data_IF_910248115973
#
_entry.id   IF_910248115973
#
_cell.length_a   1.000
_cell.length_b   1.000
_cell.length_c   1.000
_cell.angle_alpha   90.00
_cell.angle_beta   90.00
_cell.angle_gamma   90.00
#
_symmetry.space_group_name_H-M   'P 1'
#
loop_
_entity.id
_entity.type
_entity.pdbx_description
1 polymer ?
#
# COMPACT_ATOMS: atom_id res chain seq x y z
N UNK A 1 6.33 8.71 1.19
CA UNK A 1 6.80 7.06 1.35
C UNK A 1 5.96 6.43 0.51
N UNK A 2 6.19 5.59 -0.19
CA UNK A 2 5.49 4.74 -1.30
C UNK A 2 5.15 3.85 -0.18
N UNK A 3 3.71 2.58 -0.76
CA UNK A 3 3.48 1.74 0.00
C UNK A 3 4.27 0.61 -0.56
N UNK A 4 5.08 0.08 -1.60
CA UNK A 4 6.36 -0.13 -1.23
C UNK A 4 7.51 -0.47 -0.95
N UNK A 5 7.76 0.74 -0.29
CA UNK A 5 9.05 1.23 0.88
C UNK A 5 8.29 0.55 2.10
N UNK A 6 6.83 0.94 2.72
CA UNK A 6 6.13 0.71 3.82
C UNK A 6 6.04 -0.87 3.91
N UNK A 7 5.87 -1.48 2.47
CA UNK A 7 5.98 -3.02 2.48
C UNK A 7 7.11 -3.80 2.91
N UNK A 8 8.21 -3.47 2.15
CA UNK A 8 9.79 -3.94 2.02
C UNK A 8 10.62 -3.72 3.48
N UNK A 9 9.89 -2.42 4.42
CA UNK A 9 10.29 -2.22 5.71
C UNK A 9 9.21 -3.24 7.06
N UNK A 10 8.15 -3.32 6.24
CA UNK A 10 7.76 -4.02 7.14
C UNK A 10 7.60 -5.42 7.08
N UNK A 11 8.31 -6.31 6.09
CA UNK A 11 8.42 -7.52 5.48
C UNK A 11 9.94 -7.75 6.09
N UNK A 12 10.69 -7.01 6.57
CA UNK A 12 11.79 -6.77 6.76
C UNK A 12 11.78 -7.25 8.21
N UNK A 13 10.97 -6.18 9.28
CA UNK A 13 11.06 -6.62 10.23
C UNK A 13 10.29 -7.69 10.89
N UNK A 14 9.44 -8.05 10.07
CA UNK A 14 8.67 -9.43 10.19
C UNK A 14 9.50 -10.58 10.34
N UNK A 15 10.45 -10.61 9.76
CA UNK A 15 11.22 -11.64 9.87
C UNK A 15 12.38 -11.89 11.37
N UNK A 16 11.82 -10.88 11.52
CA UNK A 16 12.55 -11.17 13.10
C UNK A 16 11.48 -11.12 14.30
N UNK A 17 9.99 -11.06 14.09
CA UNK A 17 9.11 -11.90 14.82
C UNK A 17 8.30 -12.80 13.92
N UNK A 18 8.91 -14.08 14.69
CA UNK A 18 8.29 -15.13 14.24
C UNK A 18 7.14 -15.31 14.52
N UNK A 19 6.28 -14.87 15.78
CA UNK A 19 4.63 -14.91 15.12
C UNK A 19 3.83 -14.58 14.82
N UNK A 20 4.46 -13.73 13.22
CA UNK A 20 3.87 -12.99 12.05
C UNK A 20 3.57 -14.26 11.21
N UNK A 21 4.59 -15.40 11.43
CA UNK A 21 5.01 -16.17 9.93
C UNK A 21 4.43 -17.51 10.74
N UNK A 22 3.77 -17.90 11.98
CA UNK A 22 2.91 -18.89 12.32
C UNK A 22 1.49 -18.98 11.62
N UNK A 23 0.98 -20.46 11.35
CA UNK A 23 -0.64 -20.63 11.01
C UNK A 23 -1.28 -20.28 11.60
N UNK A 24 -2.41 -19.34 11.23
CA UNK A 24 -3.00 -18.30 11.74
C UNK A 24 -3.05 -17.37 12.22
N UNK A 25 -1.88 -16.72 12.34
CA UNK A 25 -1.43 -14.99 12.33
C UNK A 25 -1.34 -14.28 11.63
N UNK A 26 -1.92 -14.59 9.87
CA UNK A 26 -1.76 -14.31 9.01
C UNK A 26 -3.05 -12.90 9.15
N UNK A 27 -3.79 -13.16 9.76
CA UNK A 27 -5.38 -11.83 9.71
C UNK A 27 -4.71 -11.14 10.94
N UNK A 28 -4.04 -11.22 11.78
CA UNK A 28 -3.71 -10.06 13.16
C UNK A 28 -2.26 -9.48 12.09
N UNK A 29 -1.32 -10.13 11.59
CA UNK A 29 -0.70 -9.49 10.35
C UNK A 29 -1.10 -8.40 9.55
N UNK A 30 -2.32 -8.88 8.78
CA UNK A 30 -3.03 -8.24 7.78
C UNK A 30 -3.34 -6.44 9.12
N UNK A 31 -3.95 -6.93 9.75
CA UNK A 31 -4.41 -6.01 10.78
C UNK A 31 -3.36 -4.98 11.54
N UNK A 32 -2.00 -5.54 11.69
CA UNK A 32 -1.12 -4.47 12.17
C UNK A 32 -0.47 -4.24 10.87
N UNK A 33 -0.54 -4.59 10.08
CA UNK A 33 -0.09 -3.87 8.75
C UNK A 33 -1.01 -2.44 8.07
N UNK A 34 -2.00 -3.48 8.21
CA UNK A 34 -3.22 -1.96 7.84
C UNK A 34 -3.34 -0.76 8.90
N UNK A 35 -2.85 -0.65 10.25
CA UNK A 35 -3.06 0.02 10.83
C UNK A 35 -1.92 1.41 11.05
N UNK A 36 -0.44 0.68 9.89
CA UNK A 36 0.25 1.68 9.42
C UNK A 36 0.20 2.17 8.40
N UNK A 37 -1.15 1.95 7.34
CA UNK A 37 -1.07 2.33 5.98
C UNK A 37 -1.65 3.79 6.22
N UNK A 38 -1.18 4.87 5.10
CA UNK A 38 -1.50 6.20 5.28
C UNK A 38 -3.40 6.12 5.02
N UNK A 39 -3.67 7.19 5.80
CA UNK A 39 -5.06 7.28 5.34
C UNK A 39 -6.24 7.09 4.28
N UNK A 40 -5.39 7.50 3.04
CA UNK A 40 -6.58 7.23 1.91
C UNK A 40 -6.37 6.46 1.41
N UNK A 41 -5.08 5.56 1.52
CA UNK A 41 -5.31 3.83 1.32
C UNK A 41 -5.70 2.80 1.88
N UNK A 42 -5.75 3.25 3.88
CA UNK A 42 -6.28 2.43 4.30
C UNK A 42 -7.78 3.01 4.13
N UNK A 43 -8.58 3.87 3.80
CA UNK A 43 -9.93 3.74 3.52
C UNK A 43 -10.64 3.09 2.24
N UNK A 44 -9.26 3.06 0.90
CA UNK A 44 -9.78 2.16 0.31
C UNK A 44 -9.73 0.42 0.41
N UNK A 45 -8.42 -0.01 1.05
CA UNK A 45 -8.19 -1.34 1.59
C UNK A 45 -9.35 -2.09 2.78
N UNK A 46 -9.67 -0.62 3.80
CA UNK A 46 -10.33 -1.13 4.85
C UNK A 46 -11.67 -1.88 4.56
N UNK A 47 -12.29 -1.52 2.90
CA UNK A 47 -13.72 -1.71 2.87
C UNK A 47 -13.97 -3.57 2.68
N UNK A 48 -12.31 -3.81 1.93
CA UNK A 48 -12.05 -5.40 1.60
C UNK A 48 -12.28 -6.64 2.58
N UNK A 49 -11.90 -5.92 4.18
CA UNK A 49 -11.46 -6.50 4.98
C UNK A 49 -11.17 -7.89 4.52
N UNK A 50 -9.89 -7.88 3.95
CA UNK A 50 -8.45 -8.97 3.24
C UNK A 50 -8.11 -9.19 4.80
N UNK A 51 -7.93 -10.70 5.05
CA UNK A 51 -7.65 -11.52 5.72
C UNK A 51 -6.35 -11.99 5.43
N UNK A 52 -6.03 -11.86 4.13
CA UNK A 52 -4.65 -13.09 3.92
C UNK A 52 -4.01 -11.81 3.45
N UNK A 53 -2.49 -11.72 3.87
CA UNK A 53 -1.37 -10.72 3.71
C UNK A 53 -0.77 -10.90 1.99
N UNK A 54 -0.61 -11.82 1.39
CA UNK A 54 -0.37 -11.32 0.22
C UNK A 54 -0.84 -10.95 -1.29
N UNK A 55 -2.52 -11.26 -0.46
CA UNK A 55 -3.63 -10.49 -1.11
C UNK A 55 -3.66 -8.99 -0.83
N UNK A 56 -3.48 -8.69 0.61
CA UNK A 56 -3.99 -7.44 1.15
C UNK A 56 -2.62 -6.40 0.34
N UNK A 57 -1.32 -6.83 0.46
CA UNK A 57 -0.23 -6.71 -0.33
C UNK A 57 -0.39 -6.27 -1.80
N UNK A 58 -0.77 -7.34 -2.25
CA UNK A 58 -1.08 -7.16 -3.78
C UNK A 58 -2.31 -5.86 -4.33
N UNK A 59 -3.29 -5.70 -3.15
CA UNK A 59 -3.95 -4.63 -3.91
C UNK A 59 -3.58 -3.49 -2.89
N UNK A 60 -2.69 -3.31 -2.04
CA UNK A 60 -2.02 -2.32 -1.84
C UNK A 60 -1.13 -1.41 -2.81
N UNK A 61 -0.46 -2.42 -3.57
CA UNK A 61 0.76 -2.15 -4.88
C UNK A 61 -0.89 -1.53 -5.47
N UNK A 62 -1.56 -2.51 -6.31
CA UNK A 62 -2.33 -2.17 -7.35
C UNK A 62 -2.92 -0.06 -7.05
N UNK A 63 -3.17 0.00 -5.72
CA UNK A 63 -3.03 0.76 -5.53
C UNK A 63 -2.23 2.60 -5.67
N UNK A 64 -1.04 2.09 -5.40
CA UNK A 64 0.16 2.79 -5.54
C UNK A 64 0.42 3.21 -6.77
N UNK A 65 0.58 2.29 -7.53
CA UNK A 65 0.56 2.04 -8.85
C UNK A 65 -0.41 2.86 -9.89
N UNK A 66 -1.53 2.63 -9.29
CA UNK A 66 -2.56 3.90 -9.88
C UNK A 66 -2.86 4.98 -9.22
N UNK A 67 -1.95 5.31 -8.54
CA UNK A 67 -1.95 6.46 -8.17
C UNK A 67 -0.98 7.19 -8.94
N UNK A 68 0.30 6.71 -8.91
CA UNK A 68 1.01 7.26 -9.72
C UNK A 68 1.10 7.63 -11.18
N UNK A 69 -0.07 6.87 -11.57
CA UNK A 69 -0.37 6.82 -12.77
C UNK A 69 -1.45 8.21 -12.63
N UNK A 70 -1.71 8.32 -12.01
CA UNK A 70 -2.76 9.36 -11.85
C UNK A 70 -2.03 10.88 -11.63
N UNK A 71 -1.21 10.54 -10.79
CA UNK A 71 -0.09 11.55 -10.47
C UNK A 71 0.72 11.96 -11.80
N UNK A 72 0.96 11.30 -12.60
CA UNK A 72 1.76 11.60 -13.52
C UNK A 72 1.00 12.22 -15.22
N UNK A 73 -0.55 12.05 -15.00
CA UNK A 73 -1.54 12.61 -15.78
C UNK A 73 -1.39 13.77 -15.57
N UNK A 74 -1.69 14.18 -14.58
CA UNK A 74 -1.89 15.88 -13.84
C UNK A 74 -0.88 16.47 -14.06
N UNK A 75 0.26 16.04 -13.80
CA UNK A 75 1.53 16.57 -14.03
C UNK A 75 1.61 17.31 -15.87
N UNK A 76 1.45 15.84 -16.49
CA UNK A 76 1.50 16.24 -18.26
C UNK A 76 0.74 17.17 -18.29
N UNK A 77 -0.38 17.25 -17.97
CA UNK A 77 -1.85 18.52 -18.48
C UNK A 77 -1.25 19.91 -17.60
N UNK A 78 -0.66 20.07 -16.91
CA UNK A 78 0.16 21.21 -16.15
C UNK A 78 1.03 21.63 -17.25
N UNK A 79 2.16 20.88 -17.56
CA UNK A 79 2.98 21.20 -18.41
C UNK A 79 2.46 21.41 -19.72
N UNK A 80 1.20 20.81 -19.96
CA UNK A 80 0.97 21.25 -21.64
C UNK A 80 0.05 22.98 -21.19
N UNK A 81 -0.14 23.24 -20.36
CA UNK A 81 -0.88 24.21 -20.13
C UNK A 81 0.36 25.74 -19.77
N UNK A 82 1.54 25.50 -18.80
CA UNK A 82 2.76 26.10 -19.06
C UNK A 82 3.58 26.75 -20.43
N UNK A 83 3.28 25.35 -21.10
CA UNK A 83 3.80 25.68 -22.54
C UNK A 83 3.10 26.76 -23.74
N UNK A 84 1.69 26.52 -23.09
CA UNK A 84 0.56 27.60 -24.20
C UNK A 84 0.47 29.07 -23.65
N UNK A 85 1.32 29.45 -22.93
CA UNK A 85 1.07 30.81 -22.69
C UNK A 85 2.62 31.63 -22.72
#
# INVERSE_FOLDING_TARGET
MYVADYVAKFEELSRFCPHYNAVGAEVSKCVKFERGLQPDIKQFIGFHEIQMFPLLFNKCRIYDEDSKARASYYKVGTIFQETLV
#
